data_IF_323296402664
#
_entry.id   IF_323296402664
#
_cell.length_a   1.000
_cell.length_b   1.000
_cell.length_c   1.000
_cell.angle_alpha   90.00
_cell.angle_beta   90.00
_cell.angle_gamma   90.00
#
_symmetry.space_group_name_H-M   'P 1'
#
loop_
_entity.id
_entity.type
_entity.pdbx_description
1 polymer ?
#
# COMPACT_ATOMS: atom_id res chain seq x y z
N UNK A 1 11.90 -11.09 16.79
CA UNK A 1 10.78 -10.64 16.11
C UNK A 1 11.10 -9.71 14.98
N UNK A 2 10.32 -9.92 13.16
CA UNK A 2 10.89 -8.85 12.29
C UNK A 2 10.08 -7.67 12.25
N UNK A 3 10.20 -6.56 12.19
CA UNK A 3 9.92 -5.15 12.05
C UNK A 3 9.49 -4.55 11.02
N UNK A 4 8.57 -3.86 10.62
CA UNK A 4 7.49 -3.23 9.22
C UNK A 4 7.60 -2.04 9.58
N UNK A 5 8.10 -1.13 8.92
CA UNK A 5 7.83 0.33 9.13
C UNK A 5 6.16 0.53 8.48
N UNK A 6 5.11 1.51 8.36
CA UNK A 6 4.00 2.22 7.67
C UNK A 6 4.80 3.85 7.67
N UNK A 7 4.48 4.06 6.24
CA UNK A 7 4.52 5.45 6.12
C UNK A 7 3.17 6.21 5.97
N UNK A 8 2.11 6.83 6.47
CA UNK A 8 0.90 6.82 5.66
C UNK A 8 0.33 7.57 6.38
N UNK A 9 -1.17 8.29 5.95
CA UNK A 9 -1.96 9.26 6.82
C UNK A 9 -2.63 8.27 7.75
N UNK A 10 -3.25 8.54 8.82
CA UNK A 10 -4.18 7.71 9.58
C UNK A 10 -5.87 7.60 9.08
N UNK A 11 -6.48 6.68 9.58
CA UNK A 11 -8.10 6.71 8.94
C UNK A 11 -8.93 6.42 10.25
N UNK A 12 -9.39 7.54 11.04
CA UNK A 12 -9.96 7.41 12.31
C UNK A 12 -10.77 6.72 12.69
N UNK A 13 -11.71 5.63 11.45
CA UNK A 13 -12.40 4.66 10.80
C UNK A 13 -11.54 3.78 10.85
N UNK A 14 -10.14 3.36 11.62
CA UNK A 14 -9.56 2.09 11.13
C UNK A 14 -9.91 1.18 10.15
N UNK A 15 -10.10 1.40 9.41
CA UNK A 15 -10.50 0.80 7.90
C UNK A 15 -8.98 0.79 6.98
N UNK A 16 -8.44 2.15 6.96
CA UNK A 16 -7.28 1.86 5.90
C UNK A 16 -6.26 2.70 6.63
N UNK A 17 -5.28 3.50 6.03
CA UNK A 17 -4.11 4.24 6.62
C UNK A 17 -3.53 3.26 7.23
N UNK A 18 -2.43 4.08 8.38
CA UNK A 18 -1.65 3.17 9.35
C UNK A 18 -2.33 2.22 10.56
N UNK A 19 -3.70 2.33 10.37
CA UNK A 19 -4.66 1.44 11.18
C UNK A 19 -4.75 0.05 10.14
N UNK A 20 -5.66 -0.38 9.17
CA UNK A 20 -5.01 -1.23 8.03
C UNK A 20 -3.62 -1.73 7.99
N UNK A 21 -2.67 -1.29 8.01
CA UNK A 21 -1.34 -1.34 8.30
C UNK A 21 -0.93 -2.46 8.94
N UNK A 22 -1.02 -1.47 10.24
CA UNK A 22 -0.19 -2.12 11.57
C UNK A 22 -1.42 -3.37 12.07
N UNK A 23 -2.74 -3.42 11.79
CA UNK A 23 -3.42 -4.45 11.82
C UNK A 23 -2.87 -5.72 11.04
N UNK A 24 -2.85 -5.50 9.90
CA UNK A 24 -2.37 -6.43 8.61
C UNK A 24 -0.60 -6.75 9.24
N UNK A 25 0.11 -6.01 9.29
CA UNK A 25 1.47 -6.84 10.00
C UNK A 25 1.64 -7.12 11.07
N UNK A 26 0.71 -7.07 12.00
CA UNK A 26 0.34 -7.54 13.49
C UNK A 26 -0.26 -8.90 12.99
N UNK A 27 -1.02 -8.86 12.09
CA UNK A 27 -1.67 -10.36 11.63
C UNK A 27 -0.84 -11.19 10.84
N UNK A 28 0.25 -10.71 10.25
CA UNK A 28 1.00 -11.57 9.43
C UNK A 28 2.51 -11.71 10.56
N UNK A 29 2.49 -11.47 11.59
CA UNK A 29 3.34 -11.88 12.79
C UNK A 29 4.55 -10.83 12.68
N UNK A 30 4.44 -9.84 12.20
CA UNK A 30 5.24 -8.72 12.23
C UNK A 30 5.24 -7.76 13.40
N UNK A 31 6.38 -7.36 13.94
CA UNK A 31 5.95 -5.87 14.88
C UNK A 31 5.49 -4.42 14.33
N UNK A 32 4.61 -3.93 13.97
CA UNK A 32 4.52 -2.78 13.47
C UNK A 32 4.96 -1.29 13.49
N UNK A 33 5.55 -0.49 13.22
CA UNK A 33 5.82 1.39 13.42
C UNK A 33 5.10 1.83 12.22
N UNK A 34 5.43 3.02 13.02
CA UNK A 34 4.60 3.85 11.93
C UNK A 34 5.36 5.35 12.09
N UNK A 35 5.10 6.10 10.54
CA UNK A 35 5.27 7.76 11.15
C UNK A 35 4.18 8.38 9.95
N UNK A 36 3.74 8.76 10.62
CA UNK A 36 2.63 9.51 10.11
C UNK A 36 2.37 10.64 9.53
N UNK A 37 1.69 10.66 8.32
CA UNK A 37 1.94 11.73 7.47
C UNK A 37 0.89 12.73 7.45
N UNK A 38 -0.68 12.12 8.06
CA UNK A 38 -1.26 12.86 7.95
C UNK A 38 -2.62 12.44 9.24
N UNK A 39 -3.58 13.03 10.53
CA UNK A 39 -4.36 12.52 10.96
C UNK A 39 -5.99 13.32 9.82
N UNK A 40 -6.56 12.14 9.87
CA UNK A 40 -8.15 12.29 9.17
C UNK A 40 -9.09 12.41 9.90
N UNK A 41 -9.95 13.20 10.05
CA UNK A 41 -11.03 12.96 10.77
C UNK A 41 -12.08 12.35 9.52
N UNK A 42 -12.13 10.85 9.64
CA UNK A 42 -12.70 10.06 8.49
C UNK A 42 -13.20 8.65 9.32
N UNK A 43 -14.59 8.42 8.20
CA UNK A 43 -15.58 7.59 9.01
C UNK A 43 -15.90 6.46 7.77
N UNK A 44 -16.57 5.75 7.34
CA UNK A 44 -17.28 4.67 6.20
C UNK A 44 -18.10 5.57 5.31
N UNK A 45 -18.16 6.95 5.75
CA UNK A 45 -18.95 7.93 4.52
C UNK A 45 -18.17 8.53 4.09
N UNK A 46 -17.10 9.11 4.44
CA UNK A 46 -16.19 9.87 4.04
C UNK A 46 -15.35 10.97 5.42
N UNK A 47 -14.04 11.77 4.44
CA UNK A 47 -13.45 12.69 5.24
C UNK A 47 -14.38 13.96 5.65
N UNK A 48 -14.01 14.29 6.93
CA UNK A 48 -14.30 16.07 6.94
C UNK A 48 -13.42 16.48 7.36
N UNK A 49 -12.15 16.39 7.77
CA UNK A 49 -11.16 17.23 7.94
C UNK A 49 -9.81 16.60 8.25
N UNK A 50 -8.35 16.99 7.38
CA UNK A 50 -7.09 16.93 7.83
C UNK A 50 -6.37 17.61 8.05
N UNK A 51 -5.66 16.92 9.07
CA UNK A 51 -4.21 17.48 9.71
C UNK A 51 -3.08 16.73 9.08
N UNK A 52 -2.15 17.74 8.05
CA UNK A 52 -1.03 16.95 8.04
C UNK A 52 0.08 17.27 9.01
N UNK A 53 0.97 16.48 8.64
CA UNK A 53 2.73 16.01 9.52
C UNK A 53 3.21 17.32 8.85
N UNK A 54 3.76 18.28 9.59
CA UNK A 54 5.24 18.90 9.13
C UNK A 54 6.31 17.87 8.34
N UNK A 55 6.71 18.31 7.63
CA UNK A 55 8.12 17.77 6.84
C UNK A 55 9.20 17.73 8.30
N UNK A 56 9.21 18.89 8.84
CA UNK A 56 10.10 18.52 9.97
C UNK A 56 9.85 17.46 11.57
N UNK A 57 8.48 17.23 11.66
CA UNK A 57 7.77 16.57 12.47
C UNK A 57 8.01 14.99 11.94
N UNK A 58 8.00 14.91 10.60
CA UNK A 58 7.98 13.81 9.97
C UNK A 58 9.04 12.93 9.97
N UNK A 59 10.53 14.13 9.56
CA UNK A 59 11.35 13.66 9.93
C UNK A 59 11.97 12.73 11.23
N UNK A 60 11.40 13.67 12.17
CA UNK A 60 11.92 13.28 13.98
C UNK A 60 10.81 11.83 13.96
N UNK A 61 10.01 11.81 13.43
CA UNK A 61 9.21 10.52 13.49
C UNK A 61 9.93 9.20 13.14
N UNK A 62 10.58 9.52 11.53
CA UNK A 62 11.47 8.50 10.97
C UNK A 62 12.40 8.66 11.37
N UNK A 63 13.58 9.15 11.79
CA UNK A 63 14.69 9.25 12.95
C UNK A 63 14.72 8.65 14.36
N UNK A 64 13.51 8.30 14.69
CA UNK A 64 13.07 7.94 15.87
C UNK A 64 12.95 6.38 15.78
N UNK A 65 12.50 5.94 14.45
CA UNK A 65 12.22 4.89 14.40
C UNK A 65 13.33 4.05 13.63
N UNK A 66 13.83 4.54 13.04
CA UNK A 66 15.10 4.19 12.12
C UNK A 66 16.46 4.18 13.12
N UNK A 67 16.24 4.78 14.28
CA UNK A 67 17.99 4.62 14.85
C UNK A 67 17.41 3.87 16.49
N UNK A 68 16.28 3.20 16.18
CA UNK A 68 16.38 2.29 17.61
C UNK A 68 15.54 1.03 17.21
N UNK A 69 14.33 1.11 16.67
CA UNK A 69 13.57 -0.14 16.01
C UNK A 69 13.87 -0.33 14.72
N UNK A 70 14.66 -0.40 13.55
CA UNK A 70 15.03 -0.50 12.75
C UNK A 70 14.70 -2.03 11.64
N UNK A 71 13.36 -1.02 10.67
CA UNK A 71 12.61 -2.18 10.34
C UNK A 71 13.59 -2.84 9.05
N UNK A 72 12.89 -4.40 9.07
CA UNK A 72 13.32 -4.91 7.89
C UNK A 72 12.53 -4.88 6.70
N UNK A 73 11.25 -3.84 6.91
CA UNK A 73 10.97 -3.22 5.37
C UNK A 73 9.91 -2.39 5.88
N UNK A 74 9.53 -1.57 4.96
CA UNK A 74 8.88 -0.22 4.54
C UNK A 74 7.90 -0.26 3.86
N UNK A 75 6.60 -0.03 4.01
CA UNK A 75 5.91 0.40 3.35
C UNK A 75 4.83 1.73 3.63
N UNK A 76 5.02 2.51 2.23
CA UNK A 76 4.29 3.88 2.04
C UNK A 76 3.36 3.29 1.57
N UNK A 77 2.10 4.53 1.93
CA UNK A 77 0.62 4.58 1.51
C UNK A 77 0.78 5.86 1.23
N UNK A 78 -0.57 6.52 1.54
CA UNK A 78 -0.90 7.93 0.96
C UNK A 78 0.15 8.95 1.44
N UNK A 79 0.66 9.64 0.91
CA UNK A 79 1.73 10.80 1.02
C UNK A 79 1.41 12.06 0.10
N UNK A 80 0.43 13.34 0.68
CA UNK A 80 -0.16 14.08 0.23
C UNK A 80 0.26 15.52 -0.46
N UNK A 81 1.64 15.67 0.22
CA UNK A 81 2.54 16.79 -0.72
C UNK A 81 3.99 16.86 -0.89
N UNK A 82 4.36 17.35 -2.03
CA UNK A 82 5.65 17.16 -2.22
C UNK A 82 7.05 17.74 -1.18
N UNK A 83 6.24 18.17 -0.28
CA UNK A 83 7.53 18.54 0.82
C UNK A 83 7.73 17.27 1.39
N UNK A 84 6.98 16.42 2.17
CA UNK A 84 6.52 15.14 3.01
C UNK A 84 7.03 14.24 1.99
N UNK A 85 6.92 14.17 0.88
CA UNK A 85 7.73 13.07 -0.05
C UNK A 85 9.10 13.21 -0.16
N UNK A 86 9.43 14.51 -0.37
CA UNK A 86 11.15 14.63 -0.36
C UNK A 86 11.60 14.12 1.07
N UNK A 87 11.17 14.55 2.24
CA UNK A 87 11.27 13.68 3.23
C UNK A 87 11.36 12.22 3.50
N UNK A 88 10.29 11.70 3.45
CA UNK A 88 10.69 10.39 3.03
C UNK A 88 11.55 9.88 2.32
N UNK A 89 11.81 10.17 1.10
CA UNK A 89 12.73 9.92 -0.07
C UNK A 89 14.40 9.97 1.08
N UNK A 90 14.37 11.14 1.45
CA UNK A 90 15.75 11.46 1.80
C UNK A 90 16.40 10.61 3.29
N UNK A 91 15.15 10.41 4.20
CA UNK A 91 15.21 9.56 5.05
C UNK A 91 15.54 7.93 4.83
N UNK A 92 14.78 7.33 3.74
CA UNK A 92 15.20 6.40 2.86
C UNK A 92 16.35 5.88 2.36
N UNK A 93 16.80 6.93 1.89
CA UNK A 93 18.53 6.68 1.56
C UNK A 93 19.22 7.13 2.61
N UNK A 94 19.32 7.77 3.26
CA UNK A 94 20.11 8.52 4.60
C UNK A 94 20.17 6.82 5.87
N UNK A 95 18.97 6.04 5.80
CA UNK A 95 18.88 4.70 6.71
C UNK A 95 19.40 3.65 5.66
N UNK A 96 19.25 3.39 4.41
CA UNK A 96 19.45 2.53 3.52
C UNK A 96 18.42 1.58 3.42
N UNK A 97 17.09 2.36 3.53
CA UNK A 97 16.39 1.27 3.52
C UNK A 97 15.91 -0.10 1.91
N UNK A 98 15.89 -0.86 2.29
CA UNK A 98 16.45 -1.81 0.98
C UNK A 98 14.55 -2.23 0.78
N UNK A 99 13.59 -2.86 1.54
CA UNK A 99 12.45 -3.42 1.32
C UNK A 99 10.78 -2.57 1.25
N UNK A 100 11.31 -1.77 0.13
CA UNK A 100 10.56 -0.78 0.15
C UNK A 100 9.11 -1.14 -0.69
N UNK A 101 8.15 -1.65 0.06
CA UNK A 101 6.58 -1.03 -0.47
C UNK A 101 5.94 0.14 -0.85
N UNK A 102 6.04 0.75 -2.44
CA UNK A 102 5.09 2.02 -2.77
C UNK A 102 3.61 1.98 -2.92
N UNK A 103 2.62 2.08 -2.18
CA UNK A 103 0.85 1.74 -2.79
C UNK A 103 1.03 3.04 -3.49
N UNK A 104 1.35 3.88 -4.76
CA UNK A 104 0.72 5.15 -4.92
C UNK A 104 0.16 5.23 -5.21
N UNK A 105 -0.98 5.85 -4.03
CA UNK A 105 -2.14 5.89 -3.73
C UNK A 105 -2.52 8.00 -4.14
N UNK A 106 -2.51 8.03 -5.76
CA UNK A 106 -2.87 9.59 -6.29
C UNK A 106 -4.25 9.64 -6.68
N UNK A 107 -5.45 8.23 -6.73
CA UNK A 107 -6.64 8.64 -6.80
C UNK A 107 -7.22 8.16 -6.40
N UNK A 108 -8.81 8.56 -5.31
CA UNK A 108 -9.45 7.66 -4.79
C UNK A 108 -10.09 6.69 -5.35
N UNK A 109 -10.75 6.16 -4.92
CA UNK A 109 -11.87 4.82 -5.39
C UNK A 109 -13.27 5.74 -6.00
N UNK A 110 -13.40 6.86 -5.96
CA UNK A 110 -14.52 7.78 -6.73
C UNK A 110 -13.67 8.38 -8.12
N UNK A 111 -12.67 8.27 -8.37
CA UNK A 111 -11.89 8.31 -9.38
C UNK A 111 -11.20 9.97 -9.60
N UNK A 112 -11.76 10.85 -7.74
CA UNK A 112 -11.31 12.09 -7.93
C UNK A 112 -9.68 12.09 -7.52
N UNK A 113 -8.90 13.20 -7.81
CA UNK A 113 -7.57 13.06 -7.88
C UNK A 113 -7.14 13.38 -6.66
N UNK A 114 -6.28 12.65 -5.92
CA UNK A 114 -5.44 13.02 -4.48
C UNK A 114 -4.70 13.76 -4.37
N UNK A 115 -4.15 13.75 -5.07
CA UNK A 115 -2.48 14.68 -5.28
C UNK A 115 -2.35 15.34 -6.53
N UNK A 116 -1.92 16.62 -6.00
CA UNK A 116 -1.34 17.70 -6.88
C UNK A 116 -0.25 17.62 -7.99
N UNK A 117 -0.30 18.04 -8.81
CA UNK A 117 0.77 18.09 -9.91
C UNK A 117 2.43 17.84 -9.44
N UNK A 118 2.77 19.13 -8.08
CA UNK A 118 4.10 18.79 -8.06
C UNK A 118 4.38 17.95 -6.85
N UNK A 119 2.95 17.16 -6.28
CA UNK A 119 3.15 16.20 -5.07
C UNK A 119 3.48 14.41 -6.59
N UNK A 120 2.25 14.93 -7.49
CA UNK A 120 3.35 13.88 -8.21
C UNK A 120 4.40 13.65 -8.48
N UNK A 121 4.86 14.65 -9.32
CA UNK A 121 6.28 15.47 -9.89
C UNK A 121 6.99 14.59 -8.89
N UNK A 122 6.98 14.96 -7.31
CA UNK A 122 7.77 14.65 -6.59
C UNK A 122 8.43 12.97 -6.20
N UNK A 123 6.93 12.72 -5.89
CA UNK A 123 6.52 10.87 -5.96
C UNK A 123 7.11 10.34 -6.78
N UNK A 124 7.24 10.88 -8.05
CA UNK A 124 7.62 9.94 -9.77
C UNK A 124 9.23 10.25 -9.35
N UNK A 125 9.94 11.46 -9.36
CA UNK A 125 10.97 11.40 -9.52
C UNK A 125 11.45 11.30 -7.93
N UNK A 126 11.41 11.14 -6.85
CA UNK A 126 12.05 10.85 -5.75
C UNK A 126 12.05 9.78 -4.81
N UNK A 127 10.73 9.18 -5.10
CA UNK A 127 10.36 8.22 -4.29
C UNK A 127 10.06 6.47 -4.95
N UNK A 128 9.38 6.98 -6.44
CA UNK A 128 9.27 5.42 -7.02
C UNK A 128 10.53 4.75 -7.15
N UNK A 129 11.77 5.69 -7.49
CA UNK A 129 12.80 5.12 -8.05
C UNK A 129 13.42 4.47 -6.54
N UNK A 130 13.02 4.52 -5.61
CA UNK A 130 13.47 4.01 -4.10
C UNK A 130 12.83 2.62 -3.43
N UNK A 131 11.64 2.20 -4.27
CA UNK A 131 10.84 0.91 -3.91
C UNK A 131 11.49 -0.23 -4.66
N UNK A 132 11.32 -1.66 -3.81
CA UNK A 132 11.02 -2.55 -4.28
C UNK A 132 10.49 -3.03 -5.03
N UNK A 133 9.06 -2.78 -5.04
CA UNK A 133 7.91 -2.60 -5.72
C UNK A 133 6.67 -2.36 -5.24
N UNK A 134 6.43 -1.51 -6.46
CA UNK A 134 5.13 -0.58 -6.84
C UNK A 134 3.70 -1.52 -6.66
N UNK A 135 2.70 -0.93 -5.85
CA UNK A 135 1.32 -1.47 -6.36
C UNK A 135 0.31 -0.88 -7.08
N UNK A 136 0.68 -0.38 -8.03
CA UNK A 136 -0.59 0.79 -8.43
C UNK A 136 -1.76 -0.43 -9.12
N UNK A 137 -3.11 0.37 -8.95
CA UNK A 137 -4.33 0.08 -9.29
C UNK A 137 -4.03 0.41 -11.26
N UNK A 138 -5.47 -0.35 -11.58
CA UNK A 138 -5.39 0.30 -12.97
C UNK A 138 -5.33 1.67 -13.20
N UNK A 139 -6.08 2.57 -12.47
CA UNK A 139 -6.05 3.76 -13.36
C UNK A 139 -4.94 4.63 -12.51
N UNK A 140 -3.99 4.27 -11.73
CA UNK A 140 -2.79 4.58 -11.15
C UNK A 140 -1.76 4.36 -12.61
N UNK A 141 -1.83 2.98 -12.32
CA UNK A 141 -1.22 2.56 -13.94
C UNK A 141 -0.88 2.85 -15.01
N UNK A 142 -2.18 3.78 -15.61
CA UNK A 142 -2.31 4.46 -16.29
C UNK A 142 -1.81 5.83 -16.36
N UNK A 143 -2.02 6.40 -15.39
CA UNK A 143 -0.54 7.68 -15.29
C UNK A 143 0.51 7.24 -14.97
N UNK A 144 0.85 6.54 -14.56
CA UNK A 144 2.58 6.02 -14.21
C UNK A 144 2.79 5.50 -15.30
N UNK A 145 2.23 4.94 -16.15
CA UNK A 145 2.97 4.36 -17.56
C UNK A 145 2.44 5.59 -18.87
N UNK A 146 1.36 6.60 -18.95
CA UNK A 146 0.85 7.19 -19.76
C UNK A 146 0.12 6.24 -20.62
N UNK A 147 -0.13 5.06 -20.29
CA UNK A 147 -0.88 3.97 -21.50
C UNK A 147 -2.00 3.42 -21.12
N UNK A 148 -3.15 3.71 -21.92
CA UNK A 148 -4.38 3.07 -21.59
C UNK A 148 -4.38 1.46 -21.38
N UNK A 149 -5.37 1.43 -20.11
CA UNK A 149 -5.20 -0.23 -20.23
C UNK A 149 -6.91 -0.45 -20.27
N UNK A 150 -6.83 -1.52 -21.62
CA UNK A 150 -8.21 -2.26 -21.66
C UNK A 150 -8.45 -3.43 -21.46
N UNK A 151 -7.02 -4.09 -21.46
CA UNK A 151 -6.76 -5.51 -21.41
C UNK A 151 -5.72 -5.94 -21.03
N UNK A 152 -5.59 -7.29 -20.60
CA UNK A 152 -4.49 -7.59 -20.04
C UNK A 152 -2.88 -7.35 -20.75
N UNK A 153 -2.98 -7.27 -22.10
CA UNK A 153 -2.13 -6.99 -22.87
C UNK A 153 -1.48 -5.49 -22.30
N UNK A 154 -2.48 -4.54 -22.64
CA UNK A 154 -2.21 -3.21 -22.14
C UNK A 154 -2.29 -3.34 -20.48
N UNK A 155 -2.12 -4.07 -19.52
CA UNK A 155 -1.73 -3.74 -18.02
C UNK A 155 0.19 -4.63 -18.17
N UNK A 156 0.03 -5.94 -19.43
CA UNK A 156 1.53 -5.80 -19.32
C UNK A 156 1.87 -5.11 -19.74
N UNK A 157 1.89 -4.14 -20.78
CA UNK A 157 2.66 -2.92 -21.37
C UNK A 157 3.13 -2.13 -20.11
N UNK A 158 1.98 -1.16 -19.70
CA UNK A 158 1.78 -0.33 -18.73
C UNK A 158 3.26 -0.96 -17.34
N UNK A 159 2.64 -2.26 -16.81
CA UNK A 159 3.39 -2.75 -15.69
C UNK A 159 5.31 -2.57 -16.18
N UNK A 160 5.26 -3.52 -17.56
CA UNK A 160 7.05 -3.12 -18.24
C UNK A 160 7.87 -1.89 -18.30
N UNK A 161 6.46 -1.33 -18.69
CA UNK A 161 7.16 0.59 -18.92
C UNK A 161 7.47 1.50 -17.03
N UNK A 162 6.27 0.93 -16.17
CA UNK A 162 6.90 1.26 -15.47
C UNK A 162 8.23 0.81 -14.43
N UNK A 163 7.94 -0.18 -15.04
CA UNK A 163 9.53 -1.20 -14.41
C UNK A 163 10.46 -0.26 -14.57
N UNK A 164 10.18 -0.72 -16.12
CA UNK A 164 11.53 0.04 -16.61
C UNK A 164 11.97 1.62 -16.26
N UNK A 165 10.91 2.70 -15.83
CA UNK A 165 11.15 4.12 -15.73
C UNK A 165 11.45 4.24 -14.41
N UNK A 166 11.53 3.52 -13.44
CA UNK A 166 11.26 3.36 -12.01
C UNK A 166 12.60 2.63 -11.54
N UNK A 167 12.74 1.83 -12.25
CA UNK A 167 13.95 -0.07 -11.83
C UNK A 167 13.73 -0.63 -10.71
N UNK A 168 12.18 -0.60 -10.57
CA UNK A 168 11.26 -1.70 -9.61
C UNK A 168 10.71 -2.77 -10.10
N UNK A 169 10.02 -3.22 -9.15
CA UNK A 169 9.63 -4.42 -9.51
C UNK A 169 7.71 -3.95 -9.61
N UNK A 170 6.97 -4.18 -10.20
CA UNK A 170 5.68 -3.56 -10.44
C UNK A 170 4.36 -4.61 -10.15
N UNK A 171 3.69 -4.70 -9.24
CA UNK A 171 2.49 -5.39 -9.20
C UNK A 171 1.22 -4.41 -9.36
N UNK A 172 0.68 -4.37 -10.90
CA UNK A 172 -0.50 -4.12 -11.37
C UNK A 172 -1.79 -4.48 -10.85
N UNK A 173 -2.58 -3.87 -10.34
CA UNK A 173 -3.22 -4.67 -9.38
C UNK A 173 -4.81 -4.28 -10.24
N UNK A 174 -5.34 -5.66 -10.29
CA UNK A 174 -6.76 -5.90 -11.03
C UNK A 174 -8.05 -5.52 -10.71
N UNK A 175 -9.10 -5.99 -11.36
CA UNK A 175 -10.42 -6.01 -10.17
C UNK A 175 -10.92 -4.78 -11.12
N UNK A 176 -10.72 -3.66 -12.24
CA UNK A 176 -11.55 -2.56 -12.03
C UNK A 176 -12.15 -3.00 -13.48
N UNK A 177 -12.62 -4.00 -13.72
CA UNK A 177 -13.99 -4.43 -15.01
C UNK A 177 -13.18 -4.94 -16.00
N UNK A 178 -11.85 -5.38 -16.14
CA UNK A 178 -10.77 -5.56 -17.11
C UNK A 178 -10.69 -7.19 -16.71
N UNK A 179 -10.41 -7.72 -15.44
CA UNK A 179 -10.66 -9.09 -15.31
C UNK A 179 -11.14 -9.27 -13.91
N UNK A 180 -11.15 -10.53 -13.41
CA UNK A 180 -11.89 -10.78 -12.49
C UNK A 180 -11.26 -10.36 -10.93
N UNK A 181 -9.92 -10.60 -10.50
CA UNK A 181 -9.71 -10.19 -9.79
C UNK A 181 -7.69 -10.61 -9.72
N UNK A 182 -7.20 -10.89 -10.77
CA UNK A 182 -6.07 -11.35 -11.12
C UNK A 182 -5.16 -9.89 -11.36
N UNK A 183 -3.99 -9.90 -10.80
CA UNK A 183 -3.32 -9.18 -10.61
C UNK A 183 -1.92 -9.38 -11.14
N UNK A 184 -0.98 -8.39 -11.61
CA UNK A 184 0.13 -9.05 -12.50
C UNK A 184 1.91 -8.23 -11.76
N UNK A 185 2.44 -9.39 -11.45
CA UNK A 185 3.75 -8.74 -11.17
C UNK A 185 4.58 -8.85 -12.40
N UNK A 186 4.76 -7.44 -12.61
CA UNK A 186 6.28 -7.63 -13.37
C UNK A 186 7.88 -7.02 -12.67
N UNK A 187 8.80 -8.17 -12.94
CA UNK A 187 9.68 -7.64 -12.58
C UNK A 187 10.87 -8.62 -13.19
N UNK A 188 12.22 -8.74 -13.56
CA UNK A 188 13.29 -8.71 -14.03
C UNK A 188 12.80 -9.27 -15.97
N UNK A 189 12.09 -8.78 -16.56
CA UNK A 189 12.19 -8.55 -17.74
C UNK A 189 10.87 -9.56 -17.59
N UNK A 190 9.65 -9.97 -17.14
CA UNK A 190 8.60 -10.77 -17.02
C UNK A 190 7.54 -10.69 -16.68
N UNK A 191 6.35 -10.91 -16.49
CA UNK A 191 5.13 -10.96 -16.07
C UNK A 191 4.86 -12.47 -15.52
N UNK A 192 4.46 -12.33 -14.47
CA UNK A 192 3.83 -13.30 -13.68
C UNK A 192 2.29 -13.08 -13.46
N UNK A 193 1.47 -13.31 -13.27
CA UNK A 193 -0.23 -13.00 -13.01
C UNK A 193 -0.20 -14.17 -11.70
N UNK A 194 -0.89 -13.42 -10.80
CA UNK A 194 -1.40 -14.12 -9.74
C UNK A 194 -2.83 -14.25 -9.78
N UNK A 195 -3.38 -15.07 -9.85
CA UNK A 195 -4.97 -15.46 -10.32
C UNK A 195 -5.86 -14.99 -9.36
N UNK A 196 -7.18 -14.69 -8.81
CA UNK A 196 -7.78 -14.04 -7.96
C UNK A 196 -10.02 -14.53 -8.40
N UNK A 197 -10.56 -14.65 -7.39
CA UNK A 197 -11.60 -14.44 -7.42
C UNK A 197 -12.41 -13.45 -6.95
N UNK A 198 -12.92 -12.59 -7.62
CA UNK A 198 -14.22 -11.53 -6.69
C UNK A 198 -14.61 -12.06 -5.78
N UNK A 199 -14.29 -11.76 -4.44
CA UNK A 199 -15.55 -11.92 -3.37
C UNK A 199 -16.49 -10.46 -3.53
N UNK A 200 -17.78 -11.22 -3.44
CA UNK A 200 -19.17 -9.84 -3.27
C UNK A 200 -19.44 -9.48 -1.98
N UNK A 201 -18.27 -8.26 -1.65
CA UNK A 201 -17.76 -7.74 -0.42
C UNK A 201 -18.51 -6.46 -1.19
N UNK A 202 -19.48 -5.76 -0.05
CA UNK A 202 -19.80 -4.14 -0.41
C UNK A 202 -18.85 -3.39 0.10
N UNK A 203 -17.93 -4.10 1.52
CA UNK A 203 -16.70 -3.56 2.42
C UNK A 203 -15.11 -3.73 1.86
N UNK A 204 -15.13 -2.76 1.38
CA UNK A 204 -13.72 -3.42 0.50
C UNK A 204 -12.77 -1.75 0.86
N UNK A 205 -12.85 -1.15 2.15
CA UNK A 205 -12.26 0.37 2.36
C UNK A 205 -10.95 -0.81 3.25
N UNK A 206 -9.61 0.14 2.44
CA UNK A 206 -8.43 -0.26 2.66
C UNK A 206 -8.15 -1.95 1.69
N UNK A 207 -8.36 -1.87 1.18
CA UNK A 207 -8.00 -3.29 0.19
C UNK A 207 -6.59 -2.92 -0.35
N UNK A 208 -6.06 -1.67 -0.79
CA UNK A 208 -4.93 -1.39 -1.26
C UNK A 208 -3.93 -1.47 0.05
N UNK A 209 -4.08 -0.70 0.92
CA UNK A 209 -3.16 -0.56 1.71
C UNK A 209 -2.86 -2.02 2.76
N UNK A 210 -4.38 -2.89 2.68
CA UNK A 210 -3.98 -4.61 3.52
C UNK A 210 -3.02 -4.55 2.39
N UNK A 211 -2.89 -5.14 1.12
CA UNK A 211 -2.35 -5.88 -0.03
C UNK A 211 -0.96 -5.21 0.26
N UNK A 212 -0.88 -3.57 -0.02
CA UNK A 212 0.21 -3.40 0.20
C UNK A 212 1.14 -3.93 1.63
N UNK A 213 0.84 -3.58 2.59
CA UNK A 213 1.46 -4.25 3.75
C UNK A 213 1.06 -5.81 4.18
N UNK A 214 0.36 -6.17 3.61
CA UNK A 214 0.84 -7.85 3.05
C UNK A 214 2.10 -8.63 3.22
N UNK A 215 2.01 -7.43 1.86
CA UNK A 215 3.18 -8.04 0.92
C UNK A 215 4.96 -7.19 1.98
N UNK A 216 4.76 -5.95 2.25
CA UNK A 216 5.99 -5.29 3.19
C UNK A 216 5.81 -6.53 4.40
N UNK A 217 4.94 -7.10 5.15
CA UNK A 217 4.86 -7.85 6.35
C UNK A 217 5.64 -9.21 5.98
N UNK A 218 5.82 -10.11 4.57
CA UNK A 218 6.20 -10.86 3.92
C UNK A 218 7.95 -11.03 3.49
N UNK A 219 8.06 -9.37 3.15
CA UNK A 219 9.54 -9.37 2.71
C UNK A 219 10.13 -8.66 4.07
N UNK A 220 9.28 -8.41 5.09
CA UNK A 220 10.02 -8.66 6.57
C UNK A 220 10.27 -9.64 6.69
N UNK A 221 9.72 -10.65 7.07
CA UNK A 221 9.89 -12.08 7.53
C UNK A 221 11.12 -13.34 5.79
N UNK A 222 11.47 -12.36 5.38
CA UNK A 222 12.49 -13.02 3.70
C UNK A 222 12.22 -13.75 3.17
N UNK A 223 10.69 -13.89 3.06
CA UNK A 223 9.93 -14.01 1.53
C UNK A 223 10.34 -13.65 0.38
N UNK A 224 10.77 -14.13 -0.53
CA UNK A 224 10.36 -13.36 -2.31
C UNK A 224 9.61 -12.43 -2.55
N UNK A 225 9.30 -12.15 -3.36
CA UNK A 225 8.70 -11.12 -3.53
C UNK A 225 7.62 -12.25 -4.10
N UNK A 226 7.08 -12.96 -4.99
CA UNK A 226 6.33 -13.62 -5.96
C UNK A 226 5.74 -14.50 -4.28
N UNK A 227 6.58 -15.09 -3.26
CA UNK A 227 5.82 -15.71 -2.10
C UNK A 227 4.96 -14.87 -1.68
N UNK A 228 6.01 -13.61 -1.35
CA UNK A 228 5.18 -12.31 -0.73
C UNK A 228 3.76 -11.91 -1.08
N UNK A 229 3.72 -12.01 -2.60
CA UNK A 229 2.36 -11.31 -3.39
C UNK A 229 1.05 -12.67 -3.01
N UNK A 230 1.95 -13.83 -3.07
CA UNK A 230 0.84 -15.02 -3.01
C UNK A 230 0.44 -14.70 -1.77
N UNK A 231 0.94 -14.84 -0.84
CA UNK A 231 0.56 -14.99 1.01
C UNK A 231 -0.37 -13.31 1.00
N UNK A 232 0.23 -12.18 0.63
CA UNK A 232 -0.56 -11.21 0.54
C UNK A 232 -2.32 -11.55 0.02
N UNK A 233 -2.27 -11.99 -1.06
CA UNK A 233 -3.62 -12.11 -1.94
C UNK A 233 -4.24 -13.39 -0.99
N UNK A 234 -3.87 -14.39 -0.95
CA UNK A 234 -4.36 -15.07 -0.07
C UNK A 234 -5.15 -14.42 0.84
N UNK A 235 -4.24 -13.72 1.89
CA UNK A 235 -4.79 -12.81 3.57
C UNK A 235 -5.65 -12.28 3.13
N UNK A 236 -6.12 -10.96 2.28
CA UNK A 236 -6.65 -10.09 1.72
C UNK A 236 -7.71 -10.47 1.10
N UNK A 237 -7.93 -12.13 0.52
CA UNK A 237 -9.14 -12.70 0.39
C UNK A 237 -9.83 -13.31 1.74
N UNK A 238 -8.85 -13.57 2.52
CA UNK A 238 -9.53 -14.24 3.94
C UNK A 238 -10.36 -13.04 4.01
N UNK A 239 -10.06 -11.88 4.58
CA UNK A 239 -10.28 -10.15 5.05
C UNK A 239 -11.44 -10.59 4.70
N UNK A 240 -11.42 -10.46 3.33
CA UNK A 240 -12.53 -10.00 2.70
C UNK A 240 -14.11 -10.86 2.56
N UNK A 241 -13.70 -12.42 2.89
CA UNK A 241 -14.10 -13.68 2.76
C UNK A 241 -15.03 -13.36 4.18
N UNK A 242 -14.90 -12.90 5.04
CA UNK A 242 -15.02 -12.88 6.70
C UNK A 242 -16.20 -12.34 6.65
N UNK A 243 -16.76 -11.12 6.12
CA UNK A 243 -18.09 -10.72 5.25
C UNK A 243 -18.15 -9.52 6.69
N UNK A 244 -17.00 -8.80 7.42
CA UNK A 244 -17.02 -7.78 8.55
C UNK A 244 -18.43 -6.27 7.85
N UNK A 245 -19.09 -6.35 8.63
CA UNK A 245 -20.29 -5.31 8.44
C UNK A 245 -20.44 -4.06 9.53
N UNK A 246 -19.32 -3.47 9.43
CA UNK A 246 -19.57 -2.04 10.42
C UNK A 246 -19.45 -0.65 9.57
N UNK A 247 -20.10 0.28 9.98
CA UNK A 247 -20.57 1.12 9.76
C UNK A 247 -21.86 1.81 8.47
N UNK A 248 -21.86 2.72 8.04
CA UNK A 248 -22.88 3.06 7.02
C UNK A 248 -22.61 3.42 5.52
N UNK A 249 -21.37 3.31 5.37
CA UNK A 249 -20.73 3.27 4.07
C UNK A 249 -20.13 1.58 3.74
N UNK A 250 -18.92 1.93 3.01
CA UNK A 250 -17.45 1.06 2.55
C UNK A 250 -17.23 1.34 3.76
N UNK A 251 -17.47 -0.21 4.53
CA UNK A 251 -16.53 -0.49 5.84
C UNK A 251 -15.27 -1.60 5.54
N UNK A 252 -14.71 -1.21 6.55
CA UNK A 252 -13.36 -2.22 6.96
C UNK A 252 -13.43 -3.68 6.70
N UNK A 253 -12.84 -4.69 6.22
CA UNK A 253 -12.54 -5.65 6.15
C UNK A 253 -12.11 -6.29 7.37
N UNK A 254 -11.92 -7.32 7.86
CA UNK A 254 -11.80 -8.45 9.26
C UNK A 254 -10.49 -8.68 8.92
N UNK A 255 -9.53 -7.87 9.81
CA UNK A 255 -8.28 -8.11 9.70
C UNK A 255 -7.54 -9.03 10.22
N UNK A 256 -8.72 -9.68 11.49
CA UNK A 256 -8.47 -10.34 12.16
C UNK A 256 -9.25 -11.69 11.80
N UNK A 257 -9.53 -12.19 10.82
CA UNK A 257 -10.82 -13.49 10.44
C UNK A 257 -9.78 -14.49 10.70
N UNK A 258 -8.30 -14.99 11.17
CA UNK A 258 -7.38 -15.84 11.37
C UNK A 258 -6.71 -15.98 12.52
N UNK A 259 -7.34 -14.60 13.17
CA UNK A 259 -6.17 -14.59 14.06
C UNK A 259 -7.41 -15.77 15.60
N UNK A 260 -6.21 -17.05 16.14
CA UNK A 260 -7.03 -17.46 17.08
C UNK A 260 -6.19 -17.36 18.42
N UNK A 261 -6.69 -17.66 19.46
CA UNK A 261 -5.94 -17.51 20.68
C UNK A 261 -6.94 -16.96 21.64
N UNK A 262 -6.89 -16.90 22.99
CA UNK A 262 -7.97 -17.20 24.43
C UNK A 262 -8.23 -15.59 24.71
N UNK A 263 -7.57 -15.01 23.62
CA UNK A 263 -8.00 -13.13 23.60
C UNK A 263 -8.55 -12.79 22.84
N UNK A 264 -9.11 -14.09 21.62
CA UNK A 264 -10.31 -13.17 20.76
C UNK A 264 -11.15 -14.11 20.69
N UNK A 265 -11.88 -14.54 21.77
CA UNK A 265 -12.95 -15.00 21.68
C UNK A 265 -13.72 -14.33 22.90
#
# INVERSE_FOLDING_TARGET
>A
MKTALTIAGSDSSGGAGIQADIKTMTANGVFATCAVTALTAQNTTGVTDILESTPHFLAEQLDAVFTDIVPDAVKIGMVSSAELIAVIAEKLRQYGAERVVVDPVMVATSGAKLLRDDAIQALTSQLLPLATVLTPNIPEAEILSDLPITDAAGMEAAARTISQRYGCAVLCKGGHQINDADDLLWRDGGGKWFRGRRIPNPNTHGTGCTLSSAIAANLAKGYDLDQSVERAKAYISGALAAMLDLGKGSGPMNHMFDLKGGFAE
#
